data_IF_576251389464
#
_entry.id   IF_576251389464
#
_cell.length_a   1.000
_cell.length_b   1.000
_cell.length_c   1.000
_cell.angle_alpha   90.00
_cell.angle_beta   90.00
_cell.angle_gamma   90.00
#
_symmetry.space_group_name_H-M   'P 1'
#
loop_
_entity.id
_entity.type
_entity.pdbx_description
1 polymer ?
#
# COMPACT_ATOMS: atom_id res chain seq x y z
N UNK A 1 -24.53 2.14 10.19
CA UNK A 1 -24.04 1.59 8.60
C UNK A 1 -22.70 1.30 8.38
N UNK A 2 -21.99 -0.07 8.21
CA UNK A 2 -20.62 0.10 8.83
C UNK A 2 -19.87 0.14 7.15
N UNK A 3 -19.36 1.19 7.23
CA UNK A 3 -18.22 1.60 6.28
C UNK A 3 -16.93 0.16 6.59
N UNK A 4 -17.49 -0.28 5.44
CA UNK A 4 -16.75 -1.74 6.15
C UNK A 4 -15.37 -1.20 5.19
N UNK A 5 -14.38 -0.87 6.15
CA UNK A 5 -13.06 -1.10 6.41
C UNK A 5 -12.27 -2.19 5.39
N UNK A 6 -12.01 -1.57 4.39
CA UNK A 6 -11.29 -2.25 3.07
C UNK A 6 -9.59 -1.36 3.28
N UNK A 7 -9.53 -2.07 4.75
CA UNK A 7 -8.16 -1.78 5.11
C UNK A 7 -7.82 -3.52 4.32
N UNK A 8 -7.23 -3.52 2.91
CA UNK A 8 -6.31 -4.23 2.41
C UNK A 8 -5.15 -4.15 3.36
N UNK A 9 -5.13 -5.40 4.38
CA UNK A 9 -4.07 -5.30 4.68
C UNK A 9 -2.86 -5.05 4.01
N UNK A 10 -1.93 -3.94 3.48
CA UNK A 10 -1.28 -3.97 2.47
C UNK A 10 0.45 -4.98 2.62
N UNK A 11 0.34 -5.23 3.49
CA UNK A 11 1.09 -6.58 3.42
C UNK A 11 0.78 -7.59 2.24
N UNK A 12 -0.33 -8.10 1.87
CA UNK A 12 -0.19 -9.20 1.55
C UNK A 12 -0.12 -8.74 0.03
N UNK A 13 -1.09 -8.19 -0.71
CA UNK A 13 -0.82 -7.80 -1.73
C UNK A 13 0.85 -7.26 -2.54
N UNK A 14 1.52 -6.47 -1.71
CA UNK A 14 3.11 -5.82 -1.81
C UNK A 14 3.70 -7.04 -1.65
N UNK A 15 3.54 -7.54 -0.91
CA UNK A 15 4.36 -9.37 -1.27
C UNK A 15 3.66 -10.18 -2.23
N UNK A 16 2.51 -10.54 -2.47
CA UNK A 16 2.44 -11.65 -3.69
C UNK A 16 2.96 -10.61 -4.92
N UNK A 17 2.45 -9.51 -5.29
CA UNK A 17 3.75 -8.59 -6.42
C UNK A 17 4.52 -8.65 -6.62
N UNK A 18 5.88 -8.57 -5.30
CA UNK A 18 7.18 -8.51 -5.25
C UNK A 18 7.98 -10.07 -5.68
N UNK A 19 7.06 -11.05 -5.14
CA UNK A 19 7.25 -12.32 -4.49
C UNK A 19 6.33 -13.69 -5.14
N UNK A 20 4.70 -13.05 -4.97
CA UNK A 20 4.25 -14.42 -5.73
C UNK A 20 4.31 -15.00 -7.37
N UNK A 21 5.40 -13.82 -7.93
CA UNK A 21 6.59 -14.85 -8.98
C UNK A 21 6.52 -16.14 -8.89
N UNK A 22 7.57 -15.86 -7.46
CA UNK A 22 8.21 -17.15 -7.13
C UNK A 22 7.55 -18.83 -7.24
N UNK A 23 6.53 -18.56 -6.44
CA UNK A 23 5.78 -19.78 -6.01
C UNK A 23 5.30 -19.89 -7.45
N UNK A 24 4.89 -21.89 -7.50
CA UNK A 24 4.85 -22.89 -8.19
C UNK A 24 3.30 -22.26 -8.15
N UNK A 25 2.55 -22.62 -9.50
CA UNK A 25 1.26 -22.85 -9.59
C UNK A 25 0.60 -23.89 -8.77
N UNK A 26 -0.36 -23.65 -8.09
CA UNK A 26 -1.02 -24.22 -6.86
C UNK A 26 0.36 -24.60 -5.48
N UNK A 27 0.78 -23.71 -5.33
CA UNK A 27 1.32 -23.78 -4.32
C UNK A 27 0.87 -23.07 -3.26
N UNK A 28 0.42 -23.50 -2.08
CA UNK A 28 0.06 -22.65 -0.90
C UNK A 28 1.34 -21.82 -0.20
N UNK A 29 1.03 -20.69 -0.15
CA UNK A 29 1.52 -19.97 0.76
C UNK A 29 0.82 -18.90 2.06
N UNK A 30 1.85 -18.48 2.79
CA UNK A 30 1.17 -17.61 3.56
C UNK A 30 1.86 -16.06 3.96
N UNK A 31 0.79 -15.45 3.67
CA UNK A 31 1.17 -13.95 3.98
C UNK A 31 2.21 -13.85 5.61
N UNK A 32 3.53 -13.32 5.48
CA UNK A 32 4.30 -13.13 6.45
C UNK A 32 4.14 -12.07 7.39
N UNK A 33 3.29 -11.34 7.30
CA UNK A 33 2.66 -10.53 8.01
C UNK A 33 1.51 -10.31 8.99
N UNK A 34 0.41 -10.99 8.44
CA UNK A 34 -0.92 -12.15 8.70
C UNK A 34 -1.48 -12.95 9.08
N UNK A 35 -0.43 -13.96 8.17
CA UNK A 35 -0.28 -15.06 8.48
C UNK A 35 -1.29 -15.42 7.39
N UNK A 36 -2.45 -14.81 6.56
CA UNK A 36 -3.61 -14.80 5.76
C UNK A 36 -2.65 -15.92 4.90
N UNK A 37 -3.57 -16.87 4.54
CA UNK A 37 -3.30 -17.98 3.57
C UNK A 37 -3.75 -17.75 1.97
N UNK A 38 -2.43 -18.22 1.35
CA UNK A 38 -3.06 -18.01 -0.37
C UNK A 38 -2.79 -19.49 -1.41
N UNK A 39 -3.24 -18.90 -2.52
CA UNK A 39 -2.81 -20.24 -3.36
C UNK A 39 -2.56 -19.50 -4.87
N UNK A 40 -0.94 -19.84 -5.54
CA UNK A 40 -1.13 -19.59 -6.51
C UNK A 40 -2.04 -20.31 -7.74
N UNK A 41 -2.98 -19.38 -8.55
CA UNK A 41 -3.76 -20.41 -9.25
C UNK A 41 -3.38 -20.47 -11.22
N UNK A 42 -2.82 -19.05 -10.77
CA UNK A 42 -1.94 -19.03 -12.25
C UNK A 42 -0.90 -18.34 -12.59
N UNK A 43 -0.36 -17.63 -13.66
CA UNK A 43 0.72 -17.11 -13.57
C UNK A 43 -0.29 -15.30 -13.47
N UNK A 44 0.28 -15.20 -12.22
CA UNK A 44 -0.46 -13.63 -11.85
C UNK A 44 -1.95 -13.88 -11.47
N UNK A 45 -1.97 -14.96 -11.23
CA UNK A 45 -3.68 -15.03 -10.17
C UNK A 45 -3.65 -15.95 -9.03
N UNK A 46 -3.75 -15.75 -7.85
CA UNK A 46 -3.94 -15.87 -6.84
C UNK A 46 -5.60 -15.77 -5.95
N UNK A 47 -5.70 -16.69 -5.17
CA UNK A 47 -6.60 -17.48 -4.52
C UNK A 47 -6.30 -16.82 -2.84
N UNK A 48 -7.14 -16.67 -2.23
CA UNK A 48 -7.37 -16.32 -1.01
C UNK A 48 -7.87 -17.37 -0.07
N UNK A 49 -7.22 -17.61 1.49
CA UNK A 49 -7.93 -18.61 1.81
C UNK A 49 -9.68 -18.18 1.93
N UNK A 50 -10.32 -17.14 2.28
CA UNK A 50 -11.69 -16.84 1.99
C UNK A 50 -12.36 -17.27 0.26
N UNK A 51 -11.52 -17.94 -0.05
CA UNK A 51 -12.25 -18.39 -1.86
C UNK A 51 -12.02 -17.21 -2.64
N UNK A 52 -11.65 -15.86 -2.19
CA UNK A 52 -11.75 -14.50 -3.32
C UNK A 52 -10.80 -14.82 -4.41
N UNK A 53 -11.10 -14.83 -5.77
CA UNK A 53 -9.65 -14.45 -6.36
C UNK A 53 -9.10 -13.30 -6.83
N UNK A 54 -7.96 -13.46 -7.32
CA UNK A 54 -7.16 -11.99 -7.13
C UNK A 54 -6.13 -12.23 -8.57
N UNK A 55 -5.86 -11.42 -9.59
CA UNK A 55 -5.19 -11.08 -10.70
C UNK A 55 -4.19 -9.54 -10.61
N UNK A 56 -3.22 -10.08 -10.82
CA UNK A 56 -1.97 -8.98 -11.40
C UNK A 56 -2.25 -8.44 -12.54
N UNK A 57 -2.73 -7.24 -12.13
CA UNK A 57 -3.17 -6.25 -13.36
C UNK A 57 -1.70 -5.08 -12.76
N UNK A 58 -2.12 -4.56 -14.21
CA UNK A 58 -0.94 -3.11 -13.93
C UNK A 58 -2.15 -1.68 -14.31
N UNK A 59 -2.19 -0.33 -13.49
CA UNK A 59 -2.59 0.30 -14.19
C UNK A 59 -1.76 1.20 -14.38
N UNK A 60 -1.96 2.28 -15.64
CA UNK A 60 -1.15 3.02 -16.48
C UNK A 60 -1.65 4.31 -16.25
N UNK A 61 -0.73 4.96 -15.14
CA UNK A 61 -1.10 6.43 -15.09
C UNK A 61 -0.34 7.52 -16.25
N UNK A 62 -0.68 8.70 -16.12
CA UNK A 62 0.37 9.34 -17.06
C UNK A 62 1.54 9.05 -17.32
N UNK A 63 2.69 9.18 -16.31
CA UNK A 63 3.87 9.05 -15.95
C UNK A 63 4.47 7.56 -16.06
N UNK A 64 3.74 6.28 -15.21
CA UNK A 64 4.51 5.37 -14.77
C UNK A 64 3.10 4.44 -14.62
N UNK A 65 3.53 3.01 -15.01
CA UNK A 65 2.98 2.15 -14.52
C UNK A 65 2.82 1.36 -13.51
N UNK A 66 1.33 0.89 -12.80
CA UNK A 66 1.75 0.58 -11.25
C UNK A 66 0.81 -0.93 -10.64
N UNK A 67 1.61 -1.81 -10.44
CA UNK A 67 1.16 -2.98 -10.45
C UNK A 67 0.38 -3.01 -9.05
N UNK A 68 -0.99 -3.72 -9.13
CA UNK A 68 -1.80 -4.35 -7.88
C UNK A 68 -2.65 -5.38 -8.72
N UNK A 69 -2.75 -6.05 -6.97
CA UNK A 69 -3.89 -6.97 -7.32
C UNK A 69 -5.31 -6.93 -7.45
N UNK A 70 -6.05 -7.19 -8.69
CA UNK A 70 -7.34 -6.49 -9.00
C UNK A 70 -8.39 -8.19 -8.47
N UNK A 71 -9.25 -7.75 -7.50
CA UNK A 71 -10.56 -9.06 -7.68
C UNK A 71 -10.76 -9.40 -9.21
N UNK A 72 -10.84 -10.32 -8.97
CA UNK A 72 -11.85 -11.50 -9.99
C UNK A 72 -13.00 -11.02 -10.43
N UNK A 73 -13.48 -10.29 -9.29
CA UNK A 73 -15.55 -10.03 -9.38
C UNK A 73 -15.15 -9.16 -9.78
N UNK A 74 -14.59 -7.98 -10.65
CA UNK A 74 -14.40 -6.61 -11.05
C UNK A 74 -14.51 -5.78 -9.63
N UNK A 75 -14.11 -5.67 -8.86
CA UNK A 75 -13.96 -4.33 -7.62
C UNK A 75 -12.08 -3.86 -7.96
N UNK A 76 -12.39 -2.84 -8.50
CA UNK A 76 -10.77 -1.98 -8.78
C UNK A 76 -10.25 -1.34 -7.69
N UNK A 77 -8.87 -1.83 -7.41
CA UNK A 77 -8.80 -1.55 -5.63
C UNK A 77 -8.94 0.33 -5.66
N UNK A 78 -9.27 0.64 -4.58
CA UNK A 78 -9.38 2.04 -4.22
C UNK A 78 -8.30 2.83 -5.20
N UNK A 79 -8.08 3.77 -5.93
CA UNK A 79 -7.08 4.71 -6.51
C UNK A 79 -6.48 5.69 -5.42
N UNK A 80 -6.67 6.10 -4.32
CA UNK A 80 -5.95 6.06 -3.20
C UNK A 80 -4.91 5.86 -2.58
N UNK A 81 -5.51 4.38 -3.07
CA UNK A 81 -4.45 3.13 -2.10
C UNK A 81 -3.02 3.13 -2.87
N UNK A 82 -3.04 3.05 -4.33
CA UNK A 82 -1.98 3.76 -4.75
C UNK A 82 -1.01 4.48 -4.91
N UNK A 83 -1.91 5.96 -4.92
CA UNK A 83 -1.18 6.96 -4.58
C UNK A 83 0.03 7.06 -2.87
N UNK A 84 -0.41 6.51 -1.95
CA UNK A 84 -0.18 6.09 -0.32
C UNK A 84 0.92 4.72 -1.05
N UNK A 85 0.90 3.90 -1.62
CA UNK A 85 1.83 3.30 -1.61
C UNK A 85 3.22 3.54 -2.86
N UNK A 86 3.01 4.94 -3.74
CA UNK A 86 4.05 5.52 -3.63
C UNK A 86 4.67 6.48 -2.63
N UNK A 87 4.14 6.84 -1.85
CA UNK A 87 4.60 7.92 -0.73
C UNK A 87 4.98 6.75 0.71
N UNK A 88 4.71 5.78 0.59
CA UNK A 88 5.38 4.89 1.09
C UNK A 88 6.35 4.49 1.06
N UNK A 89 6.80 4.55 -0.54
CA UNK A 89 8.02 3.53 -1.26
C UNK A 89 8.93 4.56 -1.40
N UNK A 90 8.56 5.56 -1.98
CA UNK A 90 9.58 7.24 -2.11
C UNK A 90 9.50 8.14 -1.51
N UNK A 91 8.39 8.35 -0.56
CA UNK A 91 8.05 9.59 0.08
C UNK A 91 9.27 10.27 1.09
N UNK A 92 9.42 9.41 1.39
CA UNK A 92 11.22 9.60 2.59
C UNK A 92 12.26 10.50 1.43
N UNK A 93 12.11 10.29 0.40
CA UNK A 93 13.22 10.72 -0.71
C UNK A 93 12.85 12.08 -1.34
N UNK A 94 11.56 11.57 -1.28
CA UNK A 94 10.87 13.33 -1.89
C UNK A 94 11.53 14.14 -1.65
N UNK A 95 11.39 16.09 -2.09
CA UNK A 95 11.56 16.90 -1.43
C UNK A 95 10.09 17.70 -0.42
N UNK A 96 10.83 18.60 0.53
CA UNK A 96 9.39 19.24 0.63
C UNK A 96 8.60 19.92 -0.50
N UNK A 97 7.45 19.62 -0.36
CA UNK A 97 6.95 20.62 -1.30
C UNK A 97 5.48 19.71 -1.92
N UNK A 98 4.82 20.14 -3.02
CA UNK A 98 3.96 19.27 -4.14
C UNK A 98 4.83 18.15 -4.41
N UNK A 99 3.67 17.06 -4.25
CA UNK A 99 3.64 15.90 -5.28
C UNK A 99 2.77 15.84 -5.98
N UNK A 100 2.51 15.84 -7.07
CA UNK A 100 1.52 15.10 -8.10
C UNK A 100 1.81 13.53 -8.20
N UNK A 101 0.83 12.75 -7.53
CA UNK A 101 0.21 11.45 -7.80
C UNK A 101 0.02 11.00 -8.91
N UNK A 102 1.15 10.08 -9.91
CA UNK A 102 1.29 9.72 -11.31
C UNK A 102 0.43 8.85 -11.36
N UNK A 103 -0.53 8.75 -10.81
CA UNK A 103 -1.70 7.54 -10.90
C UNK A 103 -3.32 8.02 -10.99
N UNK A 104 -3.64 8.96 -10.12
CA UNK A 104 -5.22 9.51 -10.10
C UNK A 104 -4.53 11.13 -10.29
N UNK A 105 -3.34 11.63 -10.30
CA UNK A 105 -3.43 13.02 -10.49
C UNK A 105 -3.29 14.15 -9.61
N UNK A 106 -3.66 13.25 -7.96
CA UNK A 106 -3.54 13.87 -6.97
C UNK A 106 -2.34 14.62 -6.53
N UNK A 107 -2.80 15.82 -5.94
CA UNK A 107 -2.20 16.53 -5.02
C UNK A 107 -2.12 16.19 -3.55
N UNK A 108 -0.36 15.74 -3.27
CA UNK A 108 -0.09 15.97 -1.95
C UNK A 108 0.32 16.72 -1.57
N UNK A 109 1.12 17.38 -0.54
CA UNK A 109 1.83 18.33 0.06
C UNK A 109 2.64 17.31 1.19
N UNK A 110 3.66 17.06 0.79
CA UNK A 110 5.05 16.87 1.51
C UNK A 110 5.90 17.73 2.13
N UNK A 111 5.50 17.80 3.59
CA UNK A 111 6.56 18.51 4.68
C UNK A 111 6.90 17.64 5.93
N UNK A 112 8.61 18.01 6.09
CA UNK A 112 9.00 17.51 7.53
C UNK A 112 8.58 18.18 8.51
N UNK A 113 8.56 17.28 9.52
CA UNK A 113 7.85 17.71 10.87
C UNK A 113 8.70 17.09 12.27
N UNK A 114 8.72 17.87 12.77
CA UNK A 114 9.70 17.01 14.18
C UNK A 114 8.71 16.69 15.53
N UNK A 115 8.68 15.60 15.35
CA UNK A 115 7.61 14.37 16.06
C UNK A 115 8.32 13.48 17.15
N UNK A 116 8.18 13.91 18.49
CA UNK A 116 9.27 12.63 19.39
C UNK A 116 10.80 12.79 19.13
N UNK A 117 10.96 14.18 18.68
CA UNK A 117 12.36 14.86 19.09
C UNK A 117 12.81 14.25 17.19
N UNK A 118 12.02 13.27 16.65
CA UNK A 118 12.68 12.85 15.21
C UNK A 118 11.75 13.81 14.22
N UNK A 119 12.79 13.55 12.95
CA UNK A 119 12.24 14.36 12.08
C UNK A 119 11.18 13.51 11.08
N UNK A 120 10.29 13.39 10.53
CA UNK A 120 8.98 12.39 9.98
C UNK A 120 8.65 13.37 8.70
N UNK A 121 8.65 12.37 7.95
CA UNK A 121 8.03 13.12 6.55
C UNK A 121 5.94 12.96 6.98
N UNK A 122 5.72 14.02 6.56
CA UNK A 122 4.11 14.40 6.37
C UNK A 122 3.69 14.47 5.65
N UNK A 123 2.47 13.76 4.66
CA UNK A 123 1.84 13.78 3.63
C UNK A 123 0.41 14.08 3.88
N UNK A 124 -0.02 15.62 3.35
CA UNK A 124 -1.71 16.07 3.38
C UNK A 124 -2.04 15.98 1.97
N UNK A 125 -3.35 16.10 1.95
CA UNK A 125 -3.90 16.57 0.22
C UNK A 125 -5.37 16.57 0.70
N UNK A 126 -5.84 17.80 -0.32
CA UNK A 126 -7.38 18.26 0.26
C UNK A 126 -8.27 16.75 0.18
N UNK A 127 -9.57 17.42 1.36
CA UNK A 127 -10.05 16.35 1.40
C UNK A 127 -9.89 15.05 2.54
N UNK A 128 -8.75 14.80 2.77
CA UNK A 128 -8.19 14.22 3.98
C UNK A 128 -8.09 14.86 5.25
N UNK A 129 -9.34 14.06 6.06
CA UNK A 129 -8.91 13.78 7.68
C UNK A 129 -8.23 14.69 8.36
N UNK A 130 -7.18 13.69 8.03
CA UNK A 130 -5.60 13.74 8.77
C UNK A 130 -4.63 13.65 8.02
N UNK A 131 -3.48 14.30 8.23
CA UNK A 131 -2.01 13.90 7.76
C UNK A 131 -1.58 12.33 7.83
N UNK A 132 -0.95 12.07 6.94
CA UNK A 132 -0.36 10.50 7.20
C UNK A 132 0.93 11.11 6.96
N UNK A 133 1.58 10.00 8.10
CA UNK A 133 3.38 9.83 7.97
C UNK A 133 3.94 8.34 7.79
N UNK A 134 4.83 8.09 7.80
CA UNK A 134 5.52 7.03 7.38
C UNK A 134 5.86 6.38 9.05
N UNK A 135 5.31 5.35 9.07
CA UNK A 135 5.79 4.30 10.31
C UNK A 135 6.52 3.41 9.73
N UNK A 136 8.01 3.50 10.69
CA UNK A 136 8.68 2.51 10.27
C UNK A 136 7.89 0.69 11.10
N UNK A 137 8.07 0.05 10.59
CA UNK A 137 7.53 -1.68 11.09
C UNK A 137 8.67 -2.15 11.12
N UNK A 138 8.79 -3.24 11.63
CA UNK A 138 9.72 -4.66 12.24
C UNK A 138 9.87 -5.63 10.99
N UNK A 139 9.45 -5.45 9.92
CA UNK A 139 9.65 -6.10 8.58
C UNK A 139 9.56 -5.02 7.47
N UNK A 140 9.14 -4.18 7.74
CA UNK A 140 8.78 -2.75 6.52
C UNK A 140 7.99 -1.81 6.97
N UNK A 141 7.93 -0.58 6.27
CA UNK A 141 6.97 0.82 6.98
C UNK A 141 5.78 1.20 6.63
N UNK A 142 4.90 0.85 7.69
CA UNK A 142 3.61 1.58 6.70
C UNK A 142 3.23 3.44 7.02
N UNK A 143 2.00 3.45 6.23
CA UNK A 143 1.17 4.88 6.51
C UNK A 143 0.60 4.84 7.55
N UNK A 144 0.76 5.44 8.54
CA UNK A 144 -0.52 5.68 9.53
C UNK A 144 -1.10 7.41 9.81
N UNK A 145 -1.99 7.63 9.98
CA UNK A 145 -2.36 9.09 10.76
C UNK A 145 -1.07 9.86 11.56
N UNK A 146 -1.08 10.86 11.27
CA UNK A 146 0.11 11.44 12.31
C UNK A 146 0.31 11.51 13.74
N UNK A 147 -1.06 11.48 14.14
CA UNK A 147 -1.71 11.08 15.62
C UNK A 147 -1.24 9.68 16.07
N UNK A 148 -1.18 8.57 15.25
CA UNK A 148 -1.57 7.44 15.87
C UNK A 148 0.36 7.01 15.53
N UNK A 149 0.77 7.88 14.89
CA UNK A 149 2.69 7.40 14.61
C UNK A 149 3.49 7.54 16.41
N UNK A 150 4.03 6.08 16.36
CA UNK A 150 4.79 5.77 17.13
C UNK A 150 6.38 5.94 17.24
N UNK A 151 6.88 6.53 18.09
CA UNK A 151 8.87 6.67 17.35
C UNK A 151 9.10 5.06 17.85
N UNK A 152 10.03 4.66 16.86
CA UNK A 152 10.82 3.50 17.08
C UNK A 152 10.95 3.10 18.49
N UNK A 153 10.96 1.71 18.87
CA UNK A 153 11.26 1.50 20.72
C UNK A 153 12.23 0.40 19.82
N UNK A 154 13.57 0.90 20.84
CA UNK A 154 15.15 0.84 20.86
C UNK A 154 15.24 -1.08 21.30
#
# INVERSE_FOLDING_TARGET
MSEERVILADCCEDWIIDWGGFYAVGQAFACPEDATEWTKTAKGAYRRADGREFQLRSRRGPEAEFPYLASADGHEPNVERCCAKLLLAYGERLGDGPFRCPVDGSVWQKRTQRLHGLRVPVFAREGQSEPLTIQPGRSRPFLVALSEYSPPRE
#
